data_IF_472392717771
#
_entry.id   IF_472392717771
#
_cell.length_a   1.000
_cell.length_b   1.000
_cell.length_c   1.000
_cell.angle_alpha   90.00
_cell.angle_beta   90.00
_cell.angle_gamma   90.00
#
_symmetry.space_group_name_H-M   'P 1'
#
loop_
_entity.id
_entity.type
_entity.pdbx_description
1 polymer ?
#
# COMPACT_ATOMS: atom_id res chain seq x y z
N UNK A 1 -5.48 3.44 -18.62
CA UNK A 1 -5.17 2.21 -17.85
C UNK A 1 -6.33 1.80 -16.15
N UNK A 2 -7.11 1.53 -15.98
CA UNK A 2 -7.74 1.62 -14.64
C UNK A 2 -7.41 0.65 -13.87
N UNK A 3 -7.00 1.36 -12.42
CA UNK A 3 -6.13 0.22 -11.34
C UNK A 3 -7.26 -0.48 -10.95
N UNK A 4 -6.65 -1.86 -10.40
CA UNK A 4 -7.37 -3.02 -9.75
C UNK A 4 -8.58 -2.79 -8.72
N UNK A 5 -8.20 -1.89 -7.84
CA UNK A 5 -8.86 -1.38 -6.72
C UNK A 5 -10.28 -0.40 -7.43
N UNK A 6 -10.32 0.31 -8.20
CA UNK A 6 -10.93 1.41 -8.75
C UNK A 6 -11.58 0.60 -9.56
N UNK A 7 -11.61 -0.48 -10.24
CA UNK A 7 -12.60 -1.23 -10.78
C UNK A 7 -13.57 -2.43 -10.09
N UNK A 8 -12.70 -2.67 -8.86
CA UNK A 8 -13.54 -3.66 -8.11
C UNK A 8 -14.50 -2.60 -7.32
N UNK A 9 -14.48 -1.06 -7.10
CA UNK A 9 -15.32 -0.42 -6.42
C UNK A 9 -16.14 -0.23 -7.64
N UNK A 10 -16.13 -0.18 -8.69
CA UNK A 10 -17.35 0.65 -9.71
C UNK A 10 -17.89 -0.84 -9.79
N UNK A 11 -17.55 -2.11 -9.84
CA UNK A 11 -18.53 -3.23 -9.83
C UNK A 11 -19.54 -3.15 -9.04
N UNK A 12 -19.01 -2.70 -7.36
CA UNK A 12 -19.91 -2.77 -6.27
C UNK A 12 -20.73 -1.55 -6.49
N UNK A 13 -20.03 -0.43 -7.41
CA UNK A 13 -20.91 1.10 -6.83
C UNK A 13 -21.63 1.66 -7.80
N UNK A 14 -22.21 0.70 -9.04
CA UNK A 14 -22.97 1.00 -10.29
C UNK A 14 -22.34 1.71 -11.43
N UNK A 15 -20.81 1.47 -11.34
CA UNK A 15 -20.37 1.83 -12.37
C UNK A 15 -18.93 2.91 -11.89
N UNK A 16 -18.14 3.11 -13.42
CA UNK A 16 -17.31 4.60 -12.75
C UNK A 16 -17.68 5.85 -12.96
N UNK A 17 -18.43 6.17 -13.43
CA UNK A 17 -19.20 7.56 -13.32
C UNK A 17 -19.71 7.79 -12.37
N UNK A 18 -20.38 7.06 -11.43
CA UNK A 18 -20.98 6.52 -9.93
C UNK A 18 -20.05 7.13 -9.02
N UNK A 19 -18.61 6.53 -9.50
CA UNK A 19 -17.68 6.92 -8.12
C UNK A 19 -16.34 8.21 -9.17
N UNK A 20 -16.34 8.85 -9.71
CA UNK A 20 -15.71 9.55 -10.59
C UNK A 20 -15.00 10.55 -9.36
N UNK A 21 -15.61 11.21 -8.55
CA UNK A 21 -15.20 12.18 -7.66
C UNK A 21 -14.79 11.85 -6.31
N UNK A 22 -14.89 10.02 -5.91
CA UNK A 22 -14.15 9.76 -4.76
C UNK A 22 -12.95 8.71 -5.37
N UNK A 23 -12.16 8.48 -4.37
CA UNK A 23 -10.75 7.66 -4.12
C UNK A 23 -10.79 6.56 -3.60
N UNK A 24 -10.28 5.57 -4.25
CA UNK A 24 -9.80 4.15 -3.09
C UNK A 24 -9.18 4.14 -2.28
N UNK A 25 -9.71 4.65 -0.93
CA UNK A 25 -9.37 4.42 0.17
C UNK A 25 -8.91 3.18 0.55
N UNK A 26 -7.87 2.89 1.30
CA UNK A 26 -7.45 1.80 2.19
C UNK A 26 -7.17 1.57 3.19
N UNK A 27 -8.13 0.88 4.48
CA UNK A 27 -7.91 0.52 5.46
C UNK A 27 -6.80 -0.49 5.52
N UNK A 28 -6.68 -1.42 4.87
CA UNK A 28 -5.47 -2.19 4.93
C UNK A 28 -4.19 -1.86 4.37
N UNK A 29 -4.21 -0.65 3.99
CA UNK A 29 -2.72 -0.56 3.44
C UNK A 29 -1.71 -1.18 2.75
N UNK A 30 -2.79 -2.25 1.47
CA UNK A 30 -2.30 -2.94 0.71
C UNK A 30 -2.80 -2.30 -0.65
N UNK A 31 -1.25 -2.11 -1.21
CA UNK A 31 -2.03 -1.41 -2.42
C UNK A 31 -2.66 -1.68 -3.75
N UNK A 32 -2.05 -3.53 -3.95
CA UNK A 32 -2.82 -4.74 -4.94
C UNK A 32 -3.84 -5.35 -3.88
N UNK A 33 -4.50 -4.88 -2.95
CA UNK A 33 -5.80 -5.31 -2.67
C UNK A 33 -6.70 -5.25 -3.35
N UNK A 34 -8.08 -5.65 -3.41
CA UNK A 34 -9.14 -5.34 -4.64
C UNK A 34 -10.66 -5.88 -3.71
N UNK A 35 -10.64 -6.08 -2.43
CA UNK A 35 -11.56 -6.57 -1.57
C UNK A 35 -12.08 -4.99 -0.97
N UNK A 36 -13.52 -4.86 -1.51
CA UNK A 36 -14.79 -4.18 -1.06
C UNK A 36 -15.18 -4.33 -0.37
N UNK A 37 -14.76 -3.62 1.09
CA UNK A 37 -15.87 -3.77 2.33
C UNK A 37 -15.22 -2.69 3.35
N UNK A 38 -15.86 -2.22 4.48
CA UNK A 38 -14.89 -0.93 5.84
C UNK A 38 -13.95 -1.42 5.95
N UNK A 39 -13.70 -2.76 5.43
CA UNK A 39 -11.82 -3.38 6.52
C UNK A 39 -10.69 -3.11 5.03
N UNK A 40 -11.13 -3.26 4.35
CA UNK A 40 -10.49 -3.14 2.88
C UNK A 40 -10.68 -2.04 2.22
N UNK A 41 -10.93 -2.24 1.20
CA UNK A 41 -11.01 -1.07 -0.21
C UNK A 41 -12.16 -0.59 -0.07
N UNK A 42 -12.43 0.95 0.32
CA UNK A 42 -13.81 1.52 -0.06
C UNK A 42 -13.58 2.84 -0.31
N UNK A 43 -14.91 3.71 -0.57
CA UNK A 43 -15.21 5.10 -1.16
C UNK A 43 -14.94 5.89 -0.37
N UNK A 44 -14.04 6.93 -0.51
CA UNK A 44 -14.13 7.90 0.35
C UNK A 44 -13.52 9.60 -0.33
N UNK A 45 -14.04 10.79 0.18
CA UNK A 45 -13.52 11.56 -0.77
C UNK A 45 -12.02 11.70 -0.60
N UNK A 46 -11.52 12.95 -1.35
CA UNK A 46 -9.50 13.19 -0.96
C UNK A 46 -9.48 13.82 -0.06
N UNK A 47 -10.44 14.28 0.56
CA UNK A 47 -10.19 15.22 2.17
C UNK A 47 -10.12 13.93 3.15
N UNK A 48 -11.00 13.62 3.17
CA UNK A 48 -10.87 11.89 4.07
C UNK A 48 -9.70 11.09 3.99
N UNK A 49 -9.86 10.54 2.69
CA UNK A 49 -8.45 9.71 2.30
C UNK A 49 -7.26 10.80 2.98
N UNK A 50 -7.31 11.75 3.03
CA UNK A 50 -5.71 12.59 3.24
C UNK A 50 -5.93 12.84 4.84
N UNK A 51 -7.10 13.33 5.44
CA UNK A 51 -7.01 13.46 7.04
C UNK A 51 -7.00 11.62 7.50
N UNK A 52 -7.29 10.56 6.98
CA UNK A 52 -7.07 9.55 7.26
C UNK A 52 -5.37 9.13 7.06
N UNK A 53 -4.27 9.05 5.89
CA UNK A 53 -3.48 9.06 5.90
C UNK A 53 -2.61 9.71 7.17
N UNK A 54 -3.22 11.32 7.59
CA UNK A 54 -2.80 12.12 8.47
C UNK A 54 -2.59 11.43 9.95
N UNK A 55 -3.47 10.81 10.17
CA UNK A 55 -3.89 10.76 11.16
C UNK A 55 -3.46 9.33 11.47
N UNK A 56 -2.82 8.67 10.58
CA UNK A 56 -2.58 7.34 10.82
C UNK A 56 -0.81 7.63 10.77
N UNK A 57 -0.07 8.81 10.68
CA UNK A 57 1.42 9.18 10.83
C UNK A 57 1.76 8.32 8.96
N UNK A 58 1.28 7.94 8.54
CA UNK A 58 1.89 8.19 6.37
C UNK A 58 1.84 9.85 5.85
N UNK A 59 1.56 10.61 6.57
CA UNK A 59 2.14 12.37 6.16
C UNK A 59 3.43 12.29 5.89
N UNK A 60 4.07 12.45 4.60
CA UNK A 60 5.50 12.53 4.53
C UNK A 60 6.38 12.20 5.57
N UNK A 61 6.70 10.66 5.30
CA UNK A 61 8.06 10.20 5.84
C UNK A 61 9.24 10.39 4.42
N UNK A 62 9.32 12.08 4.33
CA UNK A 62 10.70 12.47 3.69
C UNK A 62 11.94 11.26 3.79
N UNK A 63 12.15 11.06 4.87
CA UNK A 63 12.67 9.96 4.74
C UNK A 63 12.96 8.53 4.10
N UNK A 64 11.63 8.51 3.89
CA UNK A 64 11.69 7.02 2.72
C UNK A 64 11.77 7.11 1.25
N UNK A 65 11.63 8.75 0.43
CA UNK A 65 12.19 9.12 -0.63
C UNK A 65 13.57 9.55 -0.40
N UNK A 66 14.14 9.94 0.63
CA UNK A 66 16.06 10.00 0.93
C UNK A 66 16.30 8.76 0.84
N UNK A 67 15.87 7.43 1.48
CA UNK A 67 16.95 6.05 1.51
C UNK A 67 16.34 5.46 0.05
N UNK A 68 15.27 5.18 -0.42
CA UNK A 68 15.34 4.93 -1.83
C UNK A 68 16.17 5.60 -3.16
N UNK A 69 16.47 7.19 -2.87
CA UNK A 69 17.13 7.76 -3.82
C UNK A 69 18.50 7.26 -4.10
N UNK A 70 18.98 6.69 -3.53
CA UNK A 70 20.12 6.11 -3.89
C UNK A 70 20.27 4.87 -4.75
N UNK A 71 19.05 4.03 -4.74
CA UNK A 71 18.99 2.69 -5.27
C UNK A 71 18.47 2.51 -6.40
N UNK A 72 19.37 2.63 -7.47
CA UNK A 72 18.73 1.77 -8.85
C UNK A 72 17.57 1.09 -8.89
N UNK A 73 17.14 1.23 -10.07
CA UNK A 73 16.03 -0.07 -10.60
C UNK A 73 16.22 -1.19 -10.06
N UNK A 74 17.65 -1.88 -10.30
CA UNK A 74 18.18 -3.20 -10.46
C UNK A 74 18.24 -3.79 -8.75
N UNK A 75 18.48 -2.83 -8.12
CA UNK A 75 18.61 -3.18 -6.49
C UNK A 75 17.38 -3.14 -6.19
N UNK A 76 16.24 -2.03 -6.42
CA UNK A 76 14.76 -2.65 -5.87
C UNK A 76 14.34 -4.03 -6.31
N UNK A 77 14.33 -4.00 -7.61
CA UNK A 77 13.93 -5.30 -8.60
C UNK A 77 14.77 -6.83 -7.71
N UNK A 78 15.85 -6.85 -7.42
CA UNK A 78 16.65 -7.60 -6.71
C UNK A 78 15.75 -8.13 -4.97
N UNK A 79 16.21 -6.68 -4.16
CA UNK A 79 14.86 -6.92 -3.08
C UNK A 79 13.43 -7.51 -3.68
N UNK A 80 13.02 -7.35 -4.08
CA UNK A 80 11.58 -7.88 -4.35
C UNK A 80 11.58 -9.05 -5.07
N UNK A 81 12.92 -9.38 -5.86
CA UNK A 81 12.62 -10.91 -6.15
C UNK A 81 13.07 -11.72 -4.49
N UNK A 82 14.03 -11.29 -4.18
CA UNK A 82 14.26 -11.74 -2.81
C UNK A 82 13.50 -11.84 -1.71
N UNK A 83 12.84 -10.87 -1.81
CA UNK A 83 11.18 -11.03 -1.00
C UNK A 83 10.16 -11.90 -1.15
N UNK A 84 10.37 -11.97 -2.24
CA UNK A 84 8.88 -13.15 -3.33
C UNK A 84 9.48 -14.59 -3.01
N UNK A 85 11.09 -15.20 -2.97
CA UNK A 85 11.26 -16.37 -3.27
C UNK A 85 11.79 -16.51 -1.81
N UNK A 86 11.75 -15.71 -0.43
CA UNK A 86 11.56 -16.19 0.72
C UNK A 86 9.89 -16.03 0.82
N UNK A 87 9.13 -16.05 1.42
CA UNK A 87 7.53 -15.68 1.16
C UNK A 87 7.24 -17.28 0.47
N UNK A 88 7.57 -17.47 -0.64
CA UNK A 88 7.55 -18.73 -1.37
C UNK A 88 8.23 -19.98 -0.71
N UNK A 89 9.01 -19.89 0.20
CA UNK A 89 10.10 -21.11 0.36
C UNK A 89 9.58 -21.21 2.29
N UNK A 90 9.02 -19.80 2.82
CA UNK A 90 8.83 -19.98 4.43
C UNK A 90 7.11 -19.60 4.97
N UNK A 91 6.38 -18.76 3.64
CA UNK A 91 5.26 -18.39 4.07
C UNK A 91 5.00 -17.37 4.21
N UNK A 92 3.96 -16.27 4.34
CA UNK A 92 3.93 -14.87 5.12
C UNK A 92 4.07 -15.10 6.56
N UNK A 93 5.36 -14.13 6.59
CA UNK A 93 5.42 -13.74 7.99
C UNK A 93 5.31 -12.05 8.18
N UNK A 94 4.82 -11.62 9.06
CA UNK A 94 4.72 -10.02 8.69
C UNK A 94 6.01 -9.83 9.43
N UNK A 95 6.52 -9.97 10.72
CA UNK A 95 7.36 -9.77 11.43
C UNK A 95 8.90 -9.79 10.38
N UNK A 96 9.11 -10.98 10.06
CA UNK A 96 10.26 -11.46 9.01
C UNK A 96 10.50 -10.52 7.80
N UNK A 97 8.94 -10.67 7.09
CA UNK A 97 8.82 -9.53 6.32
C UNK A 97 9.31 -8.38 6.47
N UNK A 98 9.08 -7.62 7.45
CA UNK A 98 9.12 -6.19 8.37
C UNK A 98 10.76 -6.19 8.39
N UNK A 99 11.40 -7.05 9.09
CA UNK A 99 12.78 -7.07 9.00
C UNK A 99 13.59 -7.27 8.02
N UNK A 100 13.26 -8.25 6.62
CA UNK A 100 14.24 -7.70 5.32
C UNK A 100 13.57 -6.74 4.90
N UNK A 101 12.69 -5.83 4.80
CA UNK A 101 11.87 -4.32 4.79
C UNK A 101 12.91 -3.49 5.50
N UNK A 102 12.96 -3.53 6.68
CA UNK A 102 13.92 -2.38 7.87
C UNK A 102 15.20 -3.06 7.91
N UNK A 103 15.40 -3.86 7.15
CA UNK A 103 17.61 -3.35 6.27
C UNK A 103 17.58 -2.61 5.51
N UNK A 104 16.76 -1.80 5.62
CA UNK A 104 16.70 -0.68 3.97
C UNK A 104 15.40 0.39 4.65
N UNK A 105 15.46 0.28 6.30
CA UNK A 105 14.72 1.63 7.06
C UNK A 105 14.63 1.69 8.26
N UNK A 106 15.19 2.38 9.09
CA UNK A 106 15.18 2.68 10.35
C UNK A 106 13.92 3.40 10.85
N UNK A 107 13.24 3.64 11.66
CA UNK A 107 12.45 4.37 12.39
C UNK A 107 10.54 4.39 11.69
N UNK A 108 10.37 2.48 11.04
CA UNK A 108 9.05 2.43 10.62
C UNK A 108 8.30 1.69 11.63
N UNK A 109 7.77 2.21 13.22
CA UNK A 109 6.94 1.62 14.04
C UNK A 109 5.75 0.67 13.19
N UNK A 110 5.56 -0.77 13.93
CA UNK A 110 4.33 -1.53 13.40
C UNK A 110 3.34 -0.66 13.00
N UNK A 111 2.29 -1.38 11.96
CA UNK A 111 0.95 -1.11 11.52
C UNK A 111 0.66 -1.96 12.15
N UNK A 112 -0.12 -1.64 12.81
CA UNK A 112 -0.64 -3.09 13.85
C UNK A 112 0.32 -4.01 14.86
#
# INVERSE_FOLDING_TARGET
>A
MIRAHRYSLAQTHGGLEAIAELEACHTCDNPICVRVDAHHVYLGTRVENMADRARRGRHNRQTAAQFWRYQSQQERAGMARALRDHVLAHGWDQSMIAHLLRGATTGQGQLF
#
